data_IF_267159141492
#
_entry.id   IF_267159141492
#
_cell.length_a   1.000
_cell.length_b   1.000
_cell.length_c   1.000
_cell.angle_alpha   90.00
_cell.angle_beta   90.00
_cell.angle_gamma   90.00
#
_symmetry.space_group_name_H-M   'P 1'
#
loop_
_entity.id
_entity.type
_entity.pdbx_description
1 polymer ?
#
# COMPACT_ATOMS: atom_id res chain seq x y z
N UNK A 1 -4.58 -16.48 -16.54
CA UNK A 1 -3.07 -16.13 -16.44
C UNK A 1 -2.73 -17.23 -15.28
N UNK A 2 -1.34 -17.96 -15.50
CA UNK A 2 -0.72 -18.71 -13.93
C UNK A 2 -0.20 -17.49 -13.44
N UNK A 3 -0.43 -18.03 -12.04
CA UNK A 3 -0.02 -17.26 -11.26
C UNK A 3 1.49 -16.53 -10.59
N UNK A 4 2.21 -17.86 -11.87
CA UNK A 4 3.80 -17.99 -11.59
C UNK A 4 4.44 -16.29 -12.53
N UNK A 5 3.26 -16.26 -13.58
CA UNK A 5 3.65 -15.32 -14.27
C UNK A 5 3.54 -13.67 -13.88
N UNK A 6 2.19 -13.82 -13.19
CA UNK A 6 2.45 -12.69 -12.28
C UNK A 6 3.22 -12.18 -11.14
N UNK A 7 3.49 -13.41 -10.70
CA UNK A 7 5.04 -12.98 -9.36
C UNK A 7 5.84 -12.36 -9.89
N UNK A 8 5.93 -12.83 -10.86
CA UNK A 8 7.55 -12.89 -11.50
C UNK A 8 7.72 -11.29 -12.11
N UNK A 9 6.20 -11.04 -12.74
CA UNK A 9 6.23 -9.76 -13.21
C UNK A 9 6.47 -8.53 -12.08
N UNK A 10 6.14 -8.95 -10.81
CA UNK A 10 5.73 -7.89 -9.96
C UNK A 10 7.24 -7.84 -9.38
N UNK A 11 7.89 -8.66 -9.25
CA UNK A 11 8.92 -9.42 -8.66
C UNK A 11 10.52 -8.32 -9.98
N UNK A 12 10.05 -8.17 -11.09
CA UNK A 12 10.85 -7.11 -12.06
C UNK A 12 10.35 -6.47 -12.11
N UNK A 13 9.08 -5.28 -11.06
CA UNK A 13 8.95 -4.12 -11.24
C UNK A 13 9.85 -3.85 -10.07
N UNK A 14 9.66 -4.69 -8.74
CA UNK A 14 10.00 -3.94 -7.77
C UNK A 14 11.58 -4.05 -7.92
N UNK A 15 12.35 -5.44 -8.57
CA UNK A 15 14.07 -4.61 -8.91
C UNK A 15 14.53 -4.15 -9.35
N UNK A 16 13.66 -3.46 -10.42
CA UNK A 16 13.73 -1.87 -11.11
C UNK A 16 13.52 -0.79 -10.58
N UNK A 17 12.53 -0.67 -9.52
CA UNK A 17 12.19 0.42 -8.73
C UNK A 17 13.72 0.38 -7.12
N UNK A 18 13.94 -0.40 -7.43
CA UNK A 18 14.79 -0.61 -6.01
C UNK A 18 16.25 -0.14 -7.21
N UNK A 19 16.51 -0.70 -7.87
CA UNK A 19 17.65 -0.17 -8.70
C UNK A 19 17.66 0.79 -9.35
N UNK A 20 16.57 1.36 -9.70
CA UNK A 20 16.88 2.89 -10.34
C UNK A 20 17.20 3.94 -9.75
N UNK A 21 18.15 4.61 -9.97
CA UNK A 21 18.34 6.05 -9.30
C UNK A 21 17.07 7.18 -10.32
N UNK A 22 16.36 7.41 -9.47
CA UNK A 22 15.75 8.41 -9.87
C UNK A 22 16.22 9.66 -9.58
N UNK A 23 16.19 11.02 -10.92
CA UNK A 23 16.66 12.23 -10.70
C UNK A 23 15.87 12.73 -10.03
N UNK A 24 16.43 13.53 -8.74
CA UNK A 24 16.12 14.36 -8.25
C UNK A 24 15.12 15.34 -8.88
N UNK A 25 14.24 15.34 -8.56
CA UNK A 25 13.28 17.74 -9.01
C UNK A 25 14.48 18.59 -8.15
N UNK A 26 14.51 19.13 -8.85
CA UNK A 26 15.17 20.75 -8.74
C UNK A 26 16.83 20.30 -9.32
N UNK A 27 17.52 19.33 -9.98
CA UNK A 27 18.62 19.09 -10.95
C UNK A 27 18.15 19.64 -12.22
N UNK A 28 16.81 20.86 -12.29
CA UNK A 28 16.43 21.29 -13.30
C UNK A 28 17.23 22.66 -13.72
N UNK A 29 17.61 22.85 -14.61
CA UNK A 29 18.66 24.24 -15.52
C UNK A 29 17.64 25.68 -14.70
N UNK A 30 18.33 26.10 -13.89
CA UNK A 30 17.96 27.51 -12.89
C UNK A 30 17.00 28.48 -14.33
N UNK A 31 17.66 29.10 -14.91
CA UNK A 31 17.83 29.59 -16.19
C UNK A 31 17.69 29.45 -17.27
N UNK A 32 17.13 29.99 -18.63
CA UNK A 32 17.84 29.44 -19.85
C UNK A 32 17.47 28.73 -20.45
N UNK A 33 17.47 28.29 -21.55
CA UNK A 33 17.18 27.32 -22.63
C UNK A 33 16.77 25.82 -21.83
N UNK A 34 16.04 24.72 -21.60
CA UNK A 34 15.80 23.49 -20.72
C UNK A 34 15.37 23.36 -19.35
N UNK A 35 15.40 25.23 -18.99
CA UNK A 35 14.77 25.22 -17.36
C UNK A 35 12.73 25.27 -17.51
N UNK A 36 12.77 24.57 -16.55
CA UNK A 36 11.27 24.69 -16.45
C UNK A 36 10.54 26.20 -15.56
N UNK A 37 9.26 26.07 -15.88
CA UNK A 37 8.79 27.01 -15.08
C UNK A 37 8.74 26.70 -13.53
N UNK A 38 9.37 27.46 -12.66
CA UNK A 38 9.17 27.59 -11.69
C UNK A 38 9.26 28.86 -10.54
N UNK A 39 8.36 28.96 -9.40
CA UNK A 39 8.20 30.24 -8.66
C UNK A 39 8.53 29.44 -7.31
N UNK A 40 9.62 28.86 -6.70
CA UNK A 40 9.89 27.94 -5.90
C UNK A 40 11.34 28.43 -5.68
N UNK A 41 11.67 28.76 -4.62
CA UNK A 41 12.66 29.08 -4.03
C UNK A 41 13.86 28.02 -3.02
N UNK A 42 12.96 27.42 -2.54
CA UNK A 42 13.15 26.56 -1.75
C UNK A 42 13.68 25.03 -1.63
N UNK A 43 14.46 25.18 -2.77
CA UNK A 43 14.93 23.74 -3.50
C UNK A 43 15.88 22.99 -2.10
N UNK A 44 16.69 23.58 -1.58
CA UNK A 44 17.57 22.75 -0.27
C UNK A 44 16.74 22.23 0.66
N UNK A 45 15.06 22.47 0.95
CA UNK A 45 14.01 21.93 2.24
C UNK A 45 14.00 21.13 0.71
N UNK A 46 13.32 20.62 -0.01
CA UNK A 46 12.43 20.39 -0.80
C UNK A 46 13.39 19.19 -1.33
N UNK A 47 14.62 19.15 -1.80
CA UNK A 47 15.52 17.74 -1.65
C UNK A 47 15.24 16.73 -0.80
N UNK A 48 14.94 16.93 0.41
CA UNK A 48 14.71 16.08 1.08
C UNK A 48 13.46 15.36 1.13
N UNK A 49 12.29 15.99 0.44
CA UNK A 49 11.01 15.37 0.48
C UNK A 49 10.55 15.74 -1.15
N UNK A 50 11.31 15.42 -2.17
CA UNK A 50 11.19 15.50 -3.49
C UNK A 50 10.51 14.06 -4.01
N UNK A 51 9.99 12.90 -2.97
CA UNK A 51 9.19 12.00 -3.05
C UNK A 51 7.98 12.44 -3.35
N UNK A 52 7.81 13.12 -2.04
CA UNK A 52 6.69 13.54 -1.42
C UNK A 52 5.10 13.57 -2.79
N UNK A 53 5.45 14.51 -3.45
CA UNK A 53 4.47 14.63 -5.16
C UNK A 53 3.87 13.18 -5.41
N UNK A 54 5.31 12.19 -6.07
CA UNK A 54 4.58 11.15 -6.33
C UNK A 54 3.82 10.16 -5.48
N UNK A 55 4.57 10.31 -4.39
CA UNK A 55 3.89 9.75 -3.14
C UNK A 55 2.28 9.60 -3.19
N UNK A 56 2.06 10.72 -2.69
CA UNK A 56 0.49 11.26 -2.68
C UNK A 56 -0.29 11.09 -4.15
N UNK A 57 0.31 11.01 -5.51
CA UNK A 57 -0.22 10.79 -6.51
C UNK A 57 -0.71 9.35 -6.59
N UNK A 58 0.45 8.84 -5.60
CA UNK A 58 0.02 6.98 -6.15
C UNK A 58 -1.32 6.73 -4.76
N UNK A 59 -1.15 7.58 -3.95
CA UNK A 59 -2.10 7.33 -2.64
C UNK A 59 -3.59 7.63 -3.32
N UNK A 60 -3.54 8.79 -3.77
CA UNK A 60 -5.25 9.10 -4.74
C UNK A 60 -5.66 8.12 -5.94
N UNK A 61 -3.80 7.29 -6.38
CA UNK A 61 -4.80 6.32 -7.28
C UNK A 61 -5.28 4.82 -6.52
N UNK A 62 -4.12 4.76 -5.38
CA UNK A 62 -4.80 3.26 -4.38
C UNK A 62 -6.07 3.71 -3.75
N UNK A 63 -6.49 4.64 -3.47
CA UNK A 63 -7.68 5.24 -3.17
C UNK A 63 -9.12 4.98 -4.20
N UNK A 64 -8.78 5.32 -5.16
CA UNK A 64 -9.91 4.91 -6.46
C UNK A 64 -9.73 3.10 -6.25
N UNK A 65 -8.58 2.49 -6.09
CA UNK A 65 -8.35 1.51 -6.95
C UNK A 65 -9.21 0.31 -5.49
N UNK A 66 -8.78 1.04 -4.35
CA UNK A 66 -9.29 0.25 -2.99
C UNK A 66 -10.76 0.19 -3.07
N UNK A 67 -11.39 1.99 -3.35
CA UNK A 67 -12.66 2.07 -3.14
C UNK A 67 -13.31 0.62 -4.03
N UNK A 68 -12.78 -0.02 -5.48
CA UNK A 68 -13.50 -0.78 -6.30
C UNK A 68 -13.49 -1.99 -5.69
N UNK A 69 -12.14 -2.26 -5.23
CA UNK A 69 -11.32 -3.45 -4.48
C UNK A 69 -10.41 -3.54 -3.21
N UNK A 70 -10.87 -3.67 -2.05
CA UNK A 70 -10.41 -3.09 -0.83
C UNK A 70 -9.41 -4.05 -0.32
N UNK A 71 -9.55 -5.43 -1.20
CA UNK A 71 -8.67 -6.93 -0.80
C UNK A 71 -7.83 -6.15 -1.30
N UNK A 72 -7.14 -5.22 -2.50
CA UNK A 72 -5.80 -5.16 -2.61
C UNK A 72 -4.56 -4.77 -2.08
N UNK A 73 -5.15 -4.08 -1.46
CA UNK A 73 -4.10 -3.44 0.05
C UNK A 73 -4.50 -4.82 1.55
N UNK A 74 -5.13 -5.87 1.47
CA UNK A 74 -5.31 -6.82 2.16
C UNK A 74 -3.70 -7.78 2.64
N UNK A 75 -3.00 -7.36 1.72
CA UNK A 75 -1.70 -8.07 2.13
C UNK A 75 -0.55 -6.95 2.38
N UNK A 76 -0.62 -6.12 2.36
CA UNK A 76 -0.19 -5.09 2.66
C UNK A 76 -0.23 -4.53 4.55
N UNK A 77 -1.32 -5.10 4.69
CA UNK A 77 -1.80 -4.55 6.20
C UNK A 77 -1.71 -5.87 7.07
N UNK A 78 -1.39 -7.01 6.47
CA UNK A 78 -1.57 -8.64 7.25
C UNK A 78 -0.18 -9.04 7.44
N UNK A 79 0.54 -8.48 6.84
CA UNK A 79 2.18 -8.90 6.57
C UNK A 79 3.35 -7.62 7.09
N UNK A 80 3.04 -7.43 8.49
CA UNK A 80 3.93 -6.70 9.06
C UNK A 80 4.05 -6.67 10.73
N UNK A 81 4.78 -7.60 10.88
CA UNK A 81 5.12 -8.38 12.56
C UNK A 81 4.77 -7.19 13.35
N UNK A 82 5.23 -5.57 12.59
CA UNK A 82 5.96 -4.68 13.80
C UNK A 82 4.79 -3.49 13.54
N UNK A 83 3.69 -3.59 12.38
CA UNK A 83 2.95 -2.75 12.78
C UNK A 83 1.32 -3.65 12.35
N UNK A 84 0.62 -3.61 13.72
CA UNK A 84 -1.08 -4.44 13.44
C UNK A 84 -1.79 -3.08 13.43
N UNK A 85 -2.28 -2.87 12.21
CA UNK A 85 -3.40 -1.78 11.68
C UNK A 85 -4.93 -2.59 11.74
N UNK A 86 -5.70 -1.80 13.08
CA UNK A 86 -7.05 -1.82 12.77
C UNK A 86 -7.36 -1.15 11.48
N UNK A 87 -8.31 -1.30 11.11
CA UNK A 87 -8.91 -0.61 10.02
C UNK A 87 -10.01 -0.46 10.93
N UNK A 88 -10.02 0.84 11.68
CA UNK A 88 -11.81 1.11 12.28
C UNK A 88 -12.16 1.90 10.93
N UNK A 89 -13.34 1.45 10.41
CA UNK A 89 -14.71 1.62 9.43
C UNK A 89 -15.86 2.23 10.00
N UNK A 90 -16.46 3.75 9.50
CA UNK A 90 -17.47 4.04 9.80
C UNK A 90 -18.43 3.61 9.90
N UNK A 91 -18.29 2.24 9.03
CA UNK A 91 -19.48 0.93 8.60
C UNK A 91 -20.03 0.80 10.20
N UNK A 92 -21.34 0.27 10.48
CA UNK A 92 -21.90 0.25 11.81
C UNK A 92 -21.56 -1.60 11.57
N UNK A 93 -20.52 -1.74 12.51
CA UNK A 93 -20.23 -3.20 12.90
C UNK A 93 -21.48 -4.24 12.50
N UNK A 94 -21.14 -4.68 11.73
CA UNK A 94 -22.06 -5.58 11.73
C UNK A 94 -22.28 -6.88 12.74
N UNK A 95 -23.60 -6.31 13.10
CA UNK A 95 -24.67 -7.59 14.49
C UNK A 95 -24.68 -8.73 14.45
N UNK A 96 -23.23 -9.43 14.02
CA UNK A 96 -23.26 -10.96 14.09
C UNK A 96 -22.18 -11.55 14.37
N UNK A 97 -22.58 -12.63 15.06
CA UNK A 97 -21.18 -13.36 15.65
C UNK A 97 -20.08 -12.99 15.23
N UNK A 98 -19.10 -12.96 15.87
CA UNK A 98 -17.44 -12.25 16.37
C UNK A 98 -16.85 -13.91 15.48
N UNK A 99 -15.83 -13.99 14.93
CA UNK A 99 -15.35 -15.49 14.24
C UNK A 99 -14.72 -15.82 15.71
N UNK A 100 -14.56 -15.87 16.54
CA UNK A 100 -14.03 -16.69 18.07
C UNK A 100 -15.64 -17.10 18.57
N UNK A 101 -16.45 -16.97 18.57
CA UNK A 101 -17.81 -17.73 18.80
C UNK A 101 -18.14 -18.61 17.86
N UNK A 102 -17.62 -18.23 16.44
CA UNK A 102 -18.21 -19.66 15.72
C UNK A 102 -16.67 -20.20 15.86
N UNK A 103 -15.37 -20.05 16.43
CA UNK A 103 -14.38 -21.01 16.35
C UNK A 103 -14.40 -21.86 17.50
N UNK A 104 -15.11 -21.18 19.14
CA UNK A 104 -15.70 -21.83 20.03
C UNK A 104 -16.68 -23.01 19.85
N UNK A 105 -18.00 -22.53 18.97
CA UNK A 105 -19.02 -23.52 18.35
C UNK A 105 -18.59 -24.75 17.93
N UNK A 106 -17.41 -24.99 16.75
CA UNK A 106 -16.45 -25.94 16.38
C UNK A 106 -15.48 -26.85 17.19
N UNK A 107 -14.89 -26.16 18.13
CA UNK A 107 -13.94 -26.64 19.04
C UNK A 107 -15.10 -27.32 20.29
N UNK A 108 -16.35 -27.14 20.77
CA UNK A 108 -17.55 -27.39 21.44
C UNK A 108 -18.04 -28.95 20.99
N UNK A 109 -18.03 -28.64 19.66
CA UNK A 109 -18.83 -29.87 18.66
C UNK A 109 -17.79 -30.79 18.14
N UNK A 110 -16.57 -30.98 18.24
CA UNK A 110 -15.97 -32.03 17.83
C UNK A 110 -14.80 -33.18 19.15
N UNK A 111 -15.73 -32.25 20.44
CA UNK A 111 -15.32 -33.19 22.03
C UNK A 111 -15.78 -34.16 22.54
N UNK A 112 -16.90 -34.88 21.28
CA UNK A 112 -18.07 -36.07 22.60
C UNK A 112 -18.09 -36.84 21.03
N UNK A 113 -16.79 -37.81 20.68
CA UNK A 113 -16.97 -38.96 20.59
C UNK A 113 -15.90 -40.01 20.50
N UNK A 114 -15.90 -40.66 21.95
CA UNK A 114 -14.89 -41.77 21.77
C UNK A 114 -15.46 -41.70 23.24
N UNK A 115 -16.51 -42.92 23.52
CA UNK A 115 -16.47 -44.11 24.50
C UNK A 115 -17.34 -45.10 23.52
#
# INVERSE_FOLDING_TARGET
MAAGDALSRILKWRTLFQTTKWPQLGNEIAEGPGSKYTNFSLQHIMDKYNFLPTLFTQREFLLSMGQKNPEIVQDAFLKNDNFTYYVRSDRPEAKGELPEQLRSAVDANTGHGHH
#
